data_IF_444414450304
#
_entry.id   IF_444414450304
#
_cell.length_a   1.000
_cell.length_b   1.000
_cell.length_c   1.000
_cell.angle_alpha   90.00
_cell.angle_beta   90.00
_cell.angle_gamma   90.00
#
_symmetry.space_group_name_H-M   'P 1'
#
loop_
_entity.id
_entity.type
_entity.pdbx_description
1 polymer ?
#
# COMPACT_ATOMS: atom_id res chain seq x y z
N UNK A 1 56.66 -54.48 6.96
CA UNK A 1 56.35 -53.17 6.04
C UNK A 1 57.03 -51.77 7.12
N UNK A 2 57.71 -51.33 7.28
CA UNK A 2 57.87 -49.71 7.84
C UNK A 2 56.76 -49.04 7.86
N UNK A 3 56.51 -48.97 9.40
CA UNK A 3 55.55 -48.31 9.73
C UNK A 3 54.60 -46.96 9.23
N UNK A 4 55.99 -45.99 8.86
CA UNK A 4 55.99 -45.06 8.15
C UNK A 4 55.37 -44.96 6.57
N UNK A 5 55.75 -46.28 5.87
CA UNK A 5 55.07 -46.46 4.33
C UNK A 5 53.54 -46.63 4.16
N UNK A 6 53.28 -47.10 5.93
CA UNK A 6 51.85 -47.62 5.69
C UNK A 6 51.16 -46.41 5.85
N UNK A 7 51.88 -45.29 6.88
CA UNK A 7 50.81 -44.13 6.43
C UNK A 7 51.22 -42.93 5.37
N UNK A 8 52.12 -43.34 4.47
CA UNK A 8 51.99 -42.52 3.35
C UNK A 8 51.27 -43.24 2.36
N UNK A 9 51.17 -44.63 2.29
CA UNK A 9 49.39 -45.20 1.53
C UNK A 9 48.55 -45.05 2.39
N UNK A 10 48.35 -44.40 3.24
CA UNK A 10 46.84 -44.17 3.54
C UNK A 10 46.69 -42.58 3.58
N UNK A 11 47.48 -41.58 3.56
CA UNK A 11 47.64 -40.71 2.89
C UNK A 11 47.25 -40.74 1.45
N UNK A 12 48.12 -41.77 0.69
CA UNK A 12 47.44 -41.98 -0.87
C UNK A 12 46.26 -42.31 -1.09
N UNK A 13 45.93 -43.18 -0.37
CA UNK A 13 44.08 -43.65 -0.21
C UNK A 13 43.10 -42.43 0.29
N UNK A 14 43.36 -41.68 0.67
CA UNK A 14 42.69 -40.73 1.46
C UNK A 14 42.06 -41.29 2.75
N UNK A 15 42.05 -41.78 3.92
CA UNK A 15 42.06 -42.67 4.46
C UNK A 15 42.53 -41.68 5.55
N UNK A 16 42.26 -40.70 6.09
CA UNK A 16 42.82 -39.61 7.16
C UNK A 16 42.28 -40.29 8.41
N UNK A 17 41.21 -40.40 9.09
CA UNK A 17 40.87 -40.52 10.45
C UNK A 17 41.82 -41.78 11.00
N UNK A 18 42.65 -42.85 9.61
CA UNK A 18 43.47 -44.19 10.43
C UNK A 18 44.57 -43.67 10.53
N UNK A 19 45.09 -42.59 9.08
CA UNK A 19 46.46 -42.02 8.91
C UNK A 19 46.92 -41.23 10.80
N UNK A 20 46.07 -40.67 11.01
CA UNK A 20 45.91 -39.80 12.20
C UNK A 20 46.11 -41.12 13.32
N UNK A 21 45.15 -41.68 13.54
CA UNK A 21 44.74 -42.64 14.77
C UNK A 21 46.62 -43.69 14.92
N UNK A 22 47.12 -44.27 13.48
CA UNK A 22 48.41 -44.47 13.07
C UNK A 22 49.62 -43.69 13.90
N UNK A 23 49.38 -42.17 13.13
CA UNK A 23 50.53 -41.45 13.66
C UNK A 23 50.57 -40.91 15.17
N UNK A 24 49.28 -40.67 16.02
CA UNK A 24 48.84 -40.65 17.25
C UNK A 24 49.82 -42.17 18.30
N UNK A 25 49.56 -43.61 17.78
CA UNK A 25 50.10 -44.52 18.03
C UNK A 25 51.58 -44.65 17.77
N UNK A 26 52.17 -44.03 16.85
CA UNK A 26 53.65 -44.27 16.68
C UNK A 26 54.60 -42.72 17.33
N UNK A 27 53.77 -42.57 18.14
CA UNK A 27 54.10 -41.07 19.01
C UNK A 27 55.16 -40.31 18.00
N UNK A 28 55.19 -39.91 16.82
CA UNK A 28 55.84 -39.34 15.57
C UNK A 28 55.44 -38.14 16.02
N UNK A 29 56.97 -37.13 15.95
CA UNK A 29 57.34 -35.75 16.53
C UNK A 29 56.39 -34.61 15.34
N UNK A 30 55.03 -33.83 15.96
CA UNK A 30 54.33 -33.31 15.58
C UNK A 30 54.45 -32.83 13.73
N UNK A 31 55.36 -32.21 13.33
CA UNK A 31 55.89 -31.96 11.95
C UNK A 31 56.01 -32.92 11.18
N UNK A 32 56.22 -33.89 11.66
CA UNK A 32 56.47 -35.31 11.00
C UNK A 32 55.00 -36.54 11.11
N UNK A 33 54.79 -36.10 11.91
CA UNK A 33 53.45 -37.16 11.95
C UNK A 33 51.97 -36.22 11.54
N UNK A 34 51.07 -35.55 12.67
CA UNK A 34 49.84 -35.15 12.32
C UNK A 34 49.77 -33.99 11.37
N UNK A 35 50.40 -33.18 11.08
CA UNK A 35 50.92 -31.91 10.63
C UNK A 35 51.31 -32.18 9.15
N UNK A 36 51.96 -33.34 9.07
CA UNK A 36 51.74 -33.99 7.41
C UNK A 36 51.03 -34.22 7.03
N UNK A 37 49.93 -35.01 7.50
CA UNK A 37 48.83 -35.86 7.27
C UNK A 37 47.69 -34.46 6.82
N UNK A 38 47.99 -33.28 7.96
CA UNK A 38 46.79 -32.34 7.53
C UNK A 38 47.27 -31.56 6.44
N UNK A 39 48.67 -31.55 6.11
CA UNK A 39 48.62 -30.65 4.84
C UNK A 39 48.60 -31.20 3.70
N UNK A 40 49.18 -32.29 3.28
CA UNK A 40 48.39 -33.48 2.61
C UNK A 40 46.78 -33.53 2.66
N UNK A 41 46.26 -34.08 3.60
CA UNK A 41 44.62 -33.80 3.66
C UNK A 41 44.35 -32.03 2.79
N UNK A 42 44.85 -31.16 2.88
CA UNK A 42 44.46 -29.77 2.93
C UNK A 42 44.87 -29.48 0.76
N UNK A 43 45.69 -29.97 0.56
CA UNK A 43 46.92 -30.51 -0.64
C UNK A 43 45.45 -31.06 -1.70
N UNK A 44 44.97 -32.47 -0.81
CA UNK A 44 44.44 -33.07 -1.79
C UNK A 44 42.59 -32.97 -1.75
N UNK A 45 42.50 -31.90 -0.94
CA UNK A 45 41.02 -31.86 -0.90
C UNK A 45 40.99 -29.62 -1.53
N UNK A 46 42.22 -29.38 -1.36
CA UNK A 46 42.32 -28.26 -2.35
C UNK A 46 41.58 -28.38 -4.06
N UNK A 47 40.09 -28.22 -3.83
CA UNK A 47 39.41 -27.87 -5.03
C UNK A 47 38.62 -28.77 -5.12
N UNK A 48 37.92 -29.69 -4.44
CA UNK A 48 36.79 -30.13 -3.61
C UNK A 48 35.95 -29.40 -2.67
N UNK A 49 34.56 -28.83 -3.38
CA UNK A 49 33.76 -28.15 -2.82
C UNK A 49 33.38 -29.07 -1.52
N UNK A 50 33.47 -28.94 -0.13
CA UNK A 50 32.93 -29.75 0.68
C UNK A 50 31.64 -30.06 0.84
N UNK A 51 30.79 -31.09 0.84
CA UNK A 51 29.34 -31.00 1.03
C UNK A 51 28.87 -29.96 2.13
N UNK A 52 28.39 -29.23 1.79
CA UNK A 52 28.06 -28.47 3.10
C UNK A 52 26.85 -28.96 3.04
N UNK A 53 25.87 -29.82 3.15
CA UNK A 53 24.69 -29.83 3.18
C UNK A 53 24.88 -30.92 3.90
N UNK A 54 26.01 -32.22 4.06
CA UNK A 54 26.46 -33.10 4.98
C UNK A 54 27.11 -32.70 5.63
N UNK A 55 27.45 -31.53 6.16
CA UNK A 55 28.35 -30.85 6.90
C UNK A 55 27.65 -29.91 8.05
N UNK A 56 26.41 -29.39 7.53
CA UNK A 56 25.05 -29.17 8.34
C UNK A 56 24.46 -30.07 9.42
N UNK A 57 24.63 -31.10 8.36
CA UNK A 57 23.41 -32.35 9.51
C UNK A 57 24.57 -32.68 10.47
N UNK A 58 25.87 -32.83 10.58
CA UNK A 58 26.46 -33.42 11.63
C UNK A 58 26.80 -32.52 12.41
N UNK A 59 26.80 -31.22 11.98
CA UNK A 59 26.59 -29.76 13.19
C UNK A 59 25.68 -29.95 13.75
N UNK A 60 23.91 -30.04 13.59
CA UNK A 60 22.85 -29.93 13.70
C UNK A 60 23.07 -31.45 14.92
N UNK A 61 23.25 -32.27 14.54
CA UNK A 61 23.63 -33.75 15.38
C UNK A 61 24.55 -33.41 16.50
N UNK A 62 25.56 -32.76 16.69
CA UNK A 62 26.39 -32.32 17.69
C UNK A 62 25.90 -31.33 18.50
N UNK A 63 24.83 -30.46 17.62
CA UNK A 63 24.36 -29.51 18.70
C UNK A 63 22.86 -29.50 19.26
N UNK A 64 22.18 -31.14 18.68
CA UNK A 64 21.36 -31.84 19.25
C UNK A 64 21.14 -31.66 20.80
N UNK A 65 22.50 -31.69 21.73
CA UNK A 65 22.70 -31.96 23.02
C UNK A 65 22.74 -30.36 23.96
N UNK A 66 22.47 -29.50 22.89
CA UNK A 66 22.74 -28.11 23.04
C UNK A 66 21.88 -26.94 22.91
N UNK A 67 20.03 -27.35 23.69
CA UNK A 67 19.31 -26.35 23.11
C UNK A 67 19.65 -25.06 23.26
N UNK A 68 20.32 -25.12 24.48
CA UNK A 68 20.87 -22.79 24.21
C UNK A 68 21.53 -22.38 22.87
N UNK A 69 22.22 -23.06 22.64
CA UNK A 69 23.02 -22.61 21.56
C UNK A 69 21.89 -22.56 19.88
N UNK A 70 21.51 -20.90 19.41
CA UNK A 70 21.35 -20.80 18.47
C UNK A 70 22.14 -21.04 17.60
N UNK A 71 21.24 -21.70 16.42
CA UNK A 71 21.87 -21.67 15.02
C UNK A 71 22.82 -20.64 14.21
N UNK A 72 21.92 -19.24 14.52
CA UNK A 72 21.93 -18.14 14.34
C UNK A 72 23.24 -17.58 14.19
N UNK A 73 23.78 -17.91 15.92
CA UNK A 73 25.49 -17.65 15.99
C UNK A 73 25.71 -18.61 15.43
N UNK A 74 26.36 -19.73 15.47
CA UNK A 74 26.96 -21.22 14.49
C UNK A 74 27.01 -20.35 13.26
N UNK A 75 25.97 -20.11 12.46
CA UNK A 75 26.25 -19.33 10.91
C UNK A 75 26.62 -18.22 10.93
N UNK A 76 26.63 -17.38 11.77
CA UNK A 76 27.83 -16.36 12.28
C UNK A 76 29.05 -16.54 12.00
N UNK A 77 29.27 -17.32 12.93
CA UNK A 77 30.54 -17.61 13.12
C UNK A 77 31.12 -18.21 11.21
N UNK A 78 30.00 -19.08 10.83
CA UNK A 78 30.45 -19.74 9.43
C UNK A 78 30.68 -18.55 8.48
N UNK A 79 30.30 -17.32 8.90
CA UNK A 79 29.50 -16.47 7.77
C UNK A 79 31.42 -15.22 7.85
N UNK A 80 31.44 -15.22 8.92
CA UNK A 80 32.93 -14.41 9.05
C UNK A 80 34.19 -15.54 8.95
N UNK A 81 33.81 -16.84 8.71
CA UNK A 81 35.09 -17.75 8.10
C UNK A 81 34.94 -17.61 6.55
N UNK A 82 34.08 -16.88 6.13
CA UNK A 82 33.70 -16.46 4.15
C UNK A 82 32.88 -17.92 3.89
N UNK A 83 31.80 -18.93 4.79
CA UNK A 83 31.66 -20.34 4.64
C UNK A 83 30.06 -19.97 4.19
N UNK A 84 29.81 -18.89 3.48
CA UNK A 84 28.22 -18.39 3.27
C UNK A 84 27.28 -19.53 2.86
N UNK A 85 27.35 -20.72 1.90
CA UNK A 85 26.51 -21.64 2.08
C UNK A 85 26.48 -22.38 2.61
N UNK A 86 27.21 -22.58 3.69
CA UNK A 86 27.35 -23.71 4.99
C UNK A 86 25.90 -22.65 6.27
N UNK A 87 26.40 -21.15 5.97
CA UNK A 87 25.49 -20.47 7.03
C UNK A 87 24.10 -20.74 6.41
N UNK A 88 23.56 -20.31 5.59
CA UNK A 88 22.65 -20.60 4.65
C UNK A 88 22.33 -21.79 4.98
N UNK A 89 22.31 -23.22 5.35
CA UNK A 89 22.16 -24.40 5.78
C UNK A 89 21.76 -24.70 6.95
N UNK A 90 23.21 -23.80 7.72
CA UNK A 90 22.58 -23.59 9.30
C UNK A 90 21.42 -22.71 9.58
N UNK A 91 21.09 -21.96 9.03
CA UNK A 91 20.28 -20.68 9.37
C UNK A 91 18.76 -21.53 9.09
N UNK A 92 18.55 -22.20 8.03
CA UNK A 92 17.55 -23.36 8.03
C UNK A 92 16.92 -23.96 9.03
N UNK A 93 18.38 -24.76 10.19
CA UNK A 93 17.84 -25.34 10.90
C UNK A 93 17.18 -24.29 12.62
N UNK A 94 17.20 -23.08 12.11
CA UNK A 94 17.24 -21.95 13.43
C UNK A 94 15.77 -21.98 13.12
N UNK A 95 15.43 -22.44 15.14
CA UNK A 95 14.19 -22.32 16.05
C UNK A 95 13.37 -20.79 15.51
N UNK A 96 14.49 -19.89 16.00
CA UNK A 96 14.22 -18.63 16.30
C UNK A 96 13.76 -17.61 14.45
N UNK A 97 12.51 -17.62 14.09
CA UNK A 97 12.59 -16.46 13.09
C UNK A 97 13.27 -14.91 13.37
N UNK A 98 13.02 -14.76 13.91
CA UNK A 98 13.48 -13.08 14.23
C UNK A 98 14.98 -13.19 14.21
N UNK A 99 15.97 -13.70 14.79
CA UNK A 99 17.23 -13.94 14.51
C UNK A 99 17.18 -14.90 13.14
N UNK A 100 16.65 -15.66 12.60
CA UNK A 100 17.12 -16.07 11.26
C UNK A 100 16.73 -15.02 10.41
N UNK A 101 16.18 -13.55 10.42
CA UNK A 101 15.69 -13.14 9.33
C UNK A 101 16.67 -11.82 9.62
N UNK A 102 17.18 -11.39 11.33
CA UNK A 102 18.16 -10.58 11.53
C UNK A 102 19.69 -11.31 10.58
N UNK A 103 19.67 -12.55 10.67
CA UNK A 103 21.32 -13.32 9.93
C UNK A 103 21.27 -13.26 9.04
N UNK A 104 19.84 -13.26 8.33
CA UNK A 104 19.54 -13.23 6.51
C UNK A 104 20.24 -11.82 5.41
N UNK A 105 19.81 -10.89 6.78
CA UNK A 105 20.15 -9.79 6.46
C UNK A 105 21.68 -9.02 6.43
N UNK A 106 22.45 -9.41 7.65
CA UNK A 106 23.33 -9.46 7.86
C UNK A 106 24.42 -10.25 6.74
N UNK A 107 24.12 -11.41 6.14
CA UNK A 107 24.42 -12.05 4.76
C UNK A 107 24.01 -11.21 3.78
N UNK A 108 23.87 -10.39 3.51
CA UNK A 108 23.18 -9.41 2.26
C UNK A 108 22.29 -10.63 1.67
N UNK A 109 21.09 -11.03 2.03
CA UNK A 109 20.32 -11.61 1.65
C UNK A 109 18.89 -11.34 1.55
N UNK A 110 18.58 -9.90 1.23
CA UNK A 110 17.30 -9.43 1.19
C UNK A 110 16.16 -10.11 0.67
N UNK A 111 16.12 -11.11 -0.37
CA UNK A 111 15.13 -11.36 -0.89
C UNK A 111 15.01 -12.58 0.21
N UNK A 112 15.50 -13.01 0.54
CA UNK A 112 14.91 -14.73 1.20
C UNK A 112 14.79 -14.01 2.46
N UNK A 113 15.16 -13.25 3.46
CA UNK A 113 14.62 -12.31 4.76
C UNK A 113 13.49 -12.06 4.37
N UNK A 114 12.91 -10.91 3.60
CA UNK A 114 11.73 -10.33 3.12
C UNK A 114 10.54 -11.49 2.80
N UNK A 115 11.09 -12.66 2.22
CA UNK A 115 10.06 -13.98 1.64
C UNK A 115 9.89 -14.75 2.96
N UNK A 116 11.30 -14.97 4.18
CA UNK A 116 10.55 -15.28 5.25
C UNK A 116 10.13 -15.07 6.52
N UNK A 117 10.37 -13.66 6.22
CA UNK A 117 9.27 -12.46 7.19
C UNK A 117 7.88 -12.24 6.72
N UNK A 118 7.97 -12.82 5.54
CA UNK A 118 6.39 -12.36 4.54
C UNK A 118 5.69 -13.42 5.27
N UNK A 119 6.01 -15.08 5.21
CA UNK A 119 5.73 -16.43 5.49
C UNK A 119 5.71 -16.39 6.87
N UNK A 120 5.86 -15.40 7.67
CA UNK A 120 5.76 -16.10 9.67
C UNK A 120 4.46 -15.10 9.90
N UNK A 121 4.26 -13.82 8.78
CA UNK A 121 3.25 -13.66 8.88
C UNK A 121 2.18 -14.92 8.03
N UNK A 122 1.20 -15.39 9.26
CA UNK A 122 0.25 -16.47 9.15
C UNK A 122 -1.24 -15.48 9.07
N UNK A 123 -1.73 -15.14 7.66
CA UNK A 123 -2.68 -14.56 7.23
C UNK A 123 -3.41 -16.03 6.70
N UNK A 124 -4.82 -15.98 8.08
CA UNK A 124 -5.23 -16.95 8.00
C UNK A 124 -6.70 -17.13 6.67
N UNK A 125 -5.53 -17.48 5.79
CA UNK A 125 -6.10 -16.87 4.04
C UNK A 125 -7.11 -18.11 3.69
N UNK A 126 -7.42 -18.98 4.17
CA UNK A 126 -9.12 -19.85 3.80
C UNK A 126 -9.83 -18.94 3.27
N UNK A 127 -10.31 -18.17 3.48
CA UNK A 127 -11.35 -17.16 3.13
C UNK A 127 -10.88 -16.54 2.03
N UNK A 128 -11.86 -16.72 0.72
CA UNK A 128 -11.64 -16.86 -0.56
C UNK A 128 -11.56 -15.68 -1.35
N UNK A 129 -10.95 -15.35 -2.71
CA UNK A 129 -11.06 -13.81 -3.44
C UNK A 129 -11.72 -13.17 -3.57
N UNK A 130 -12.63 -13.09 -3.27
CA UNK A 130 -13.97 -12.65 -4.07
C UNK A 130 -14.61 -11.66 -2.21
N UNK A 131 -14.03 -11.48 -1.10
CA UNK A 131 -14.51 -10.94 0.08
C UNK A 131 -13.50 -9.55 0.47
N UNK A 132 -12.37 -9.81 -0.07
CA UNK A 132 -11.23 -8.80 0.28
C UNK A 132 -11.27 -7.52 -0.46
N UNK A 133 -12.44 -7.61 -1.96
CA UNK A 133 -13.11 -6.38 -2.57
C UNK A 133 -13.82 -5.77 -1.23
N UNK A 134 -14.49 -6.16 -1.04
CA UNK A 134 -15.91 -5.57 -0.34
C UNK A 134 -15.50 -4.82 1.29
N UNK A 135 -14.05 -4.96 1.70
CA UNK A 135 -13.68 -4.79 3.33
C UNK A 135 -12.44 -3.47 2.73
N UNK A 136 -12.43 -3.40 1.77
CA UNK A 136 -11.48 -2.08 1.18
C UNK A 136 -12.27 -0.86 0.30
N UNK A 137 -13.64 -1.49 0.99
CA UNK A 137 -14.21 -0.18 0.09
C UNK A 137 -15.45 0.29 0.98
N UNK A 138 -15.54 0.09 2.51
CA UNK A 138 -16.73 0.41 3.16
C UNK A 138 -16.40 0.57 4.53
N UNK A 139 -15.18 0.93 5.02
CA UNK A 139 -14.55 0.95 6.54
C UNK A 139 -13.06 1.57 6.41
N UNK A 140 -12.81 2.26 6.23
CA UNK A 140 -11.10 2.93 6.54
C UNK A 140 -11.11 2.77 7.59
N UNK A 141 -12.45 2.66 9.12
CA UNK A 141 -11.99 2.76 10.10
C UNK A 141 -11.91 1.53 10.61
N UNK A 142 -12.04 0.26 10.20
CA UNK A 142 -11.47 -0.86 10.41
C UNK A 142 -10.58 -1.42 10.23
N UNK A 143 -9.57 -1.32 10.47
CA UNK A 143 -8.07 -1.36 10.64
C UNK A 143 -8.51 -3.19 10.76
N UNK A 144 -8.47 -4.17 9.60
CA UNK A 144 -7.88 -5.25 9.60
C UNK A 144 -6.59 -5.82 10.33
N UNK A 145 -6.80 -5.46 11.65
CA UNK A 145 -5.44 -5.88 12.57
C UNK A 145 -6.50 -7.26 12.81
N UNK A 146 -6.57 -8.14 12.22
CA UNK A 146 -7.25 -9.79 12.70
C UNK A 146 -5.84 -10.38 12.02
N UNK A 147 -5.49 -11.58 13.32
CA UNK A 147 -4.56 -12.95 13.17
C UNK A 147 -3.32 -12.73 12.78
N UNK A 148 -2.60 -12.82 13.81
CA UNK A 148 -1.63 -13.75 14.23
C UNK A 148 -0.40 -13.68 13.80
N UNK A 149 0.08 -12.71 13.67
CA UNK A 149 1.86 -12.50 13.52
C UNK A 149 2.68 -11.51 13.03
N UNK A 150 3.28 -10.89 13.91
CA UNK A 150 3.20 -9.34 14.44
C UNK A 150 3.94 -8.96 12.72
N UNK A 151 3.59 -8.07 12.30
CA UNK A 151 3.65 -7.02 10.80
C UNK A 151 5.43 -6.55 10.94
N UNK A 152 5.74 -6.75 12.25
CA UNK A 152 7.05 -5.95 12.93
C UNK A 152 8.37 -6.53 12.33
N UNK A 153 8.15 -7.99 11.51
CA UNK A 153 8.93 -8.56 10.82
C UNK A 153 9.48 -7.92 9.80
N UNK A 154 8.57 -7.43 9.13
CA UNK A 154 8.41 -7.28 7.85
C UNK A 154 8.79 -5.30 7.49
N UNK A 155 7.94 -4.85 8.95
CA UNK A 155 8.28 -3.71 8.80
C UNK A 155 9.77 -3.59 9.28
N UNK A 156 10.75 -4.40 9.65
CA UNK A 156 11.76 -4.24 10.15
C UNK A 156 12.69 -4.68 9.29
N UNK A 157 12.68 -5.84 8.31
CA UNK A 157 13.25 -5.87 7.06
C UNK A 157 13.08 -4.09 5.63
N UNK A 158 11.94 -3.84 5.60
CA UNK A 158 11.81 -3.00 5.04
C UNK A 158 12.53 -1.79 5.33
N UNK A 159 12.14 -1.46 6.59
CA UNK A 159 13.12 -0.29 7.29
C UNK A 159 14.46 -0.82 6.93
N UNK A 160 15.42 -2.05 7.13
CA UNK A 160 16.86 -2.25 6.85
C UNK A 160 16.94 -1.79 5.39
N UNK A 161 16.07 -2.56 4.45
CA UNK A 161 16.06 -1.96 3.10
C UNK A 161 16.20 -0.98 2.49
N UNK A 162 15.46 0.12 3.26
CA UNK A 162 15.49 1.37 3.05
C UNK A 162 16.63 2.43 3.20
N UNK A 163 17.44 2.00 4.31
CA UNK A 163 18.89 2.23 4.52
C UNK A 163 19.63 1.93 3.53
N UNK A 164 19.86 0.61 2.75
CA UNK A 164 20.71 -0.15 2.43
C UNK A 164 20.81 -0.01 1.04
N UNK A 165 19.50 -0.03 0.54
CA UNK A 165 18.97 -0.38 -0.88
C UNK A 165 18.48 0.60 -1.28
N UNK A 166 18.72 0.93 -2.96
CA UNK A 166 17.74 2.09 -3.76
C UNK A 166 16.15 1.52 -3.73
N UNK A 167 15.32 2.38 -3.72
CA UNK A 167 13.77 2.54 -3.97
C UNK A 167 13.71 1.20 -5.06
N UNK A 168 14.22 1.14 -6.44
CA UNK A 168 13.96 0.53 -7.12
C UNK A 168 14.14 -0.76 -7.32
N UNK A 169 14.92 -1.07 -5.97
CA UNK A 169 15.62 -2.61 -5.70
C UNK A 169 14.27 -2.89 -4.66
N UNK A 170 13.58 -2.21 -3.77
CA UNK A 170 13.10 -2.33 -2.90
C UNK A 170 11.59 -2.38 -3.85
N UNK A 171 11.34 -1.76 -4.54
CA UNK A 171 9.92 -1.88 -5.23
C UNK A 171 9.84 -4.02 -6.05
N UNK A 172 11.11 -3.75 -7.02
CA UNK A 172 11.22 -5.21 -7.45
C UNK A 172 11.15 -6.13 -6.50
N UNK A 173 11.62 -6.07 -5.11
CA UNK A 173 11.82 -7.24 -4.42
C UNK A 173 10.42 -7.38 -3.46
N UNK A 174 9.57 -6.30 -3.22
CA UNK A 174 8.32 -6.08 -2.57
C UNK A 174 7.26 -6.61 -3.66
N UNK A 175 7.28 -6.28 -4.82
CA UNK A 175 6.30 -6.74 -5.93
C UNK A 175 6.65 -7.99 -5.96
N UNK A 176 7.63 -9.06 -5.74
CA UNK A 176 7.15 -10.60 -6.02
C UNK A 176 6.73 -11.06 -4.81
N UNK A 177 6.21 -10.33 -3.62
CA UNK A 177 5.88 -10.97 -2.34
C UNK A 177 4.51 -9.62 -2.12
N UNK A 178 3.36 -10.40 -2.22
CA UNK A 178 2.16 -9.77 -1.87
C UNK A 178 1.85 -8.94 -0.82
N UNK A 179 2.06 -10.05 0.06
CA UNK A 179 2.07 -9.41 1.79
C UNK A 179 2.82 -8.36 2.31
N UNK A 180 4.14 -8.59 1.67
CA UNK A 180 5.43 -7.17 1.84
C UNK A 180 4.60 -5.92 1.08
N UNK A 181 4.04 -6.40 0.28
CA UNK A 181 3.40 -5.22 -0.76
C UNK A 181 2.59 -4.00 -0.08
N UNK A 182 1.40 -4.77 0.59
CA UNK A 182 0.06 -4.26 1.17
C UNK A 182 1.07 -3.66 2.49
N UNK A 183 1.72 -4.07 2.79
CA UNK A 183 2.18 -3.13 3.98
C UNK A 183 3.46 -2.52 3.51
N UNK A 184 4.21 -2.51 2.45
CA UNK A 184 4.58 -1.35 2.12
C UNK A 184 3.96 -0.35 1.39
N UNK A 185 3.18 -0.25 0.62
CA UNK A 185 2.16 0.48 0.01
C UNK A 185 1.15 1.44 1.56
N UNK A 186 1.16 0.46 2.38
CA UNK A 186 0.68 1.44 3.65
C UNK A 186 1.63 2.29 4.39
N UNK A 187 2.84 2.32 4.36
CA UNK A 187 3.63 3.21 4.66
C UNK A 187 3.87 4.34 3.19
N UNK A 188 3.81 3.67 2.20
CA UNK A 188 4.41 4.76 1.27
C UNK A 188 2.94 5.55 1.12
N UNK A 189 1.87 5.74 1.78
CA UNK A 189 0.54 6.55 1.85
C UNK A 189 0.81 7.57 2.37
N UNK A 190 1.72 7.89 3.44
CA UNK A 190 1.69 8.77 4.68
C UNK A 190 3.46 9.60 4.13
N UNK A 191 4.70 9.00 3.50
CA UNK A 191 5.47 9.45 3.21
C UNK A 191 5.97 9.66 1.85
N UNK A 192 5.09 9.16 0.98
CA UNK A 192 5.50 9.04 -0.49
C UNK A 192 4.63 9.02 -1.39
N UNK A 193 3.31 9.53 -1.35
CA UNK A 193 1.94 9.31 -2.33
C UNK A 193 2.70 9.66 -3.66
N UNK A 194 3.16 10.21 -4.10
CA UNK A 194 3.73 10.13 -5.19
C UNK A 194 4.47 9.07 -6.11
N UNK A 195 5.04 8.43 -5.09
CA UNK A 195 6.01 7.01 -5.48
C UNK A 195 4.69 6.15 -5.35
N UNK A 196 3.71 6.26 -4.80
CA UNK A 196 2.87 5.07 -4.33
C UNK A 196 1.72 4.96 -5.94
N UNK A 197 1.81 6.65 -6.04
CA UNK A 197 0.72 6.52 -7.54
C UNK A 197 1.30 6.23 -8.69
N UNK A 198 3.07 6.25 -9.04
CA UNK A 198 3.58 5.66 -9.78
C UNK A 198 3.98 4.09 -10.13
N UNK A 199 3.51 3.40 -8.52
CA UNK A 199 3.07 2.01 -8.60
C UNK A 199 1.90 1.46 -8.88
N UNK A 200 0.92 2.49 -8.87
CA UNK A 200 -0.68 1.81 -9.12
C UNK A 200 -0.78 2.10 -10.71
N UNK A 201 0.12 3.00 -11.10
CA UNK A 201 -0.01 3.31 -12.38
C UNK A 201 0.88 2.22 -13.26
N UNK A 202 2.02 1.96 -12.86
CA UNK A 202 2.96 0.28 -13.49
C UNK A 202 1.97 -0.77 -13.50
N UNK A 203 1.26 -0.55 -12.78
CA UNK A 203 0.08 -2.32 -12.49
C UNK A 203 -1.10 -2.13 -12.79
N UNK A 204 -2.21 -0.89 -13.60
CA UNK A 204 -2.73 -0.96 -14.46
C UNK A 204 -3.77 -0.95 -13.45
N UNK A 205 -3.24 -0.51 -12.03
CA UNK A 205 -4.37 -0.55 -10.72
C UNK A 205 -5.51 0.81 -11.10
N UNK A 206 -5.88 0.44 -11.99
CA UNK A 206 -7.33 1.90 -11.94
C UNK A 206 -8.26 2.23 -10.80
N UNK A 207 -8.64 1.08 -9.84
CA UNK A 207 -9.57 1.20 -8.89
C UNK A 207 -8.35 2.06 -7.76
N UNK A 208 -7.28 1.82 -7.26
CA UNK A 208 -6.48 2.76 -6.23
C UNK A 208 -5.95 3.80 -7.10
N UNK A 209 -6.09 4.14 -8.48
CA UNK A 209 -5.53 5.18 -9.05
C UNK A 209 -6.38 6.48 -9.11
N UNK A 210 -8.03 6.28 -9.50
CA UNK A 210 -9.47 6.67 -9.52
C UNK A 210 -9.27 7.41 -8.14
N UNK A 211 -9.13 6.18 -6.96
CA UNK A 211 -9.16 6.70 -5.54
C UNK A 211 -7.80 8.19 -4.49
N UNK A 212 -6.74 7.71 -5.39
CA UNK A 212 -5.78 8.76 -5.47
C UNK A 212 -6.29 9.67 -6.05
N UNK A 213 -6.20 10.20 -7.09
CA UNK A 213 -6.76 11.19 -7.89
C UNK A 213 -8.23 12.19 -7.24
N UNK A 214 -8.99 11.04 -6.74
CA UNK A 214 -10.20 12.07 -6.33
C UNK A 214 -9.94 12.28 -4.34
N UNK A 215 -9.32 11.92 -4.07
CA UNK A 215 -8.85 12.34 -2.55
C UNK A 215 -7.65 13.42 -3.19
N UNK A 216 -6.42 13.36 -3.80
CA UNK A 216 -5.76 14.49 -4.07
C UNK A 216 -7.05 15.82 -4.79
N UNK A 217 -8.04 15.60 -5.80
CA UNK A 217 -8.82 16.76 -5.98
C UNK A 217 -9.66 17.09 -4.60
N UNK A 218 -10.30 16.25 -3.73
CA UNK A 218 -10.93 16.76 -2.64
C UNK A 218 -10.27 17.04 -1.96
N UNK A 219 -8.55 16.84 -1.32
CA UNK A 219 -7.72 17.92 -0.55
C UNK A 219 -7.65 19.09 -0.87
N UNK A 220 -7.24 19.12 -2.26
CA UNK A 220 -6.74 20.71 -3.14
C UNK A 220 -7.80 21.78 -2.74
N UNK A 221 -6.97 23.06 -2.14
CA UNK A 221 -8.39 23.77 -1.52
C UNK A 221 -8.47 24.86 -3.33
N UNK A 222 -9.62 25.60 -2.87
CA UNK A 222 -10.15 26.14 -3.86
C UNK A 222 -9.25 27.55 -3.87
N UNK A 223 -8.59 27.91 -5.08
CA UNK A 223 -7.74 29.14 -5.39
C UNK A 223 -7.95 29.18 -6.71
N UNK A 224 -7.57 29.96 -7.20
CA UNK A 224 -7.04 30.44 -8.87
C UNK A 224 -6.13 29.85 -9.78
N UNK A 225 -4.54 29.35 -8.62
CA UNK A 225 -3.92 28.33 -8.35
C UNK A 225 -3.63 27.02 -8.84
N UNK A 226 -4.79 26.70 -7.81
CA UNK A 226 -4.76 25.28 -8.07
C UNK A 226 -5.86 24.87 -8.25
N UNK A 227 -6.99 25.42 -8.58
CA UNK A 227 -8.19 25.20 -9.90
C UNK A 227 -7.86 24.18 -11.23
N UNK A 228 -6.91 24.32 -11.31
CA UNK A 228 -6.60 23.57 -12.58
C UNK A 228 -5.82 22.30 -12.02
N UNK A 229 -5.51 22.11 -11.30
CA UNK A 229 -4.70 20.85 -11.15
C UNK A 229 -6.11 20.41 -9.95
N UNK A 230 -6.76 20.76 -9.33
CA UNK A 230 -8.17 20.04 -8.88
C UNK A 230 -8.96 19.30 -10.32
N UNK A 231 -8.93 19.90 -11.00
CA UNK A 231 -9.96 19.89 -12.33
C UNK A 231 -8.96 18.69 -13.02
N UNK A 232 -7.70 19.28 -13.08
CA UNK A 232 -7.13 17.84 -13.68
C UNK A 232 -7.00 16.45 -13.03
N UNK A 233 -6.93 16.69 -11.81
CA UNK A 233 -7.23 15.38 -10.71
C UNK A 233 -8.20 14.50 -10.99
N UNK A 234 -9.48 15.39 -11.33
CA UNK A 234 -10.87 14.70 -11.77
C UNK A 234 -10.85 14.05 -12.64
N UNK A 235 -10.52 14.86 -14.24
CA UNK A 235 -9.92 14.35 -15.79
C UNK A 235 -9.45 13.03 -15.47
N UNK A 236 -8.27 12.85 -14.64
CA UNK A 236 -7.51 11.54 -14.48
C UNK A 236 -8.37 10.22 -13.95
N UNK A 237 -8.71 10.79 -12.86
CA UNK A 237 -9.93 9.94 -11.87
C UNK A 237 -10.90 9.51 -13.10
N UNK A 238 -11.70 9.96 -13.82
CA UNK A 238 -12.67 9.72 -14.98
C UNK A 238 -11.75 8.89 -15.72
N UNK A 239 -11.15 8.73 -16.16
CA UNK A 239 -10.30 8.11 -17.31
C UNK A 239 -9.75 7.06 -16.80
N UNK A 240 -9.38 6.96 -15.37
CA UNK A 240 -9.22 5.52 -14.85
C UNK A 240 -10.54 4.61 -14.01
N UNK A 241 -11.53 5.47 -14.09
CA UNK A 241 -12.71 4.66 -14.05
C UNK A 241 -13.55 4.45 -15.36
N UNK A 242 -13.54 4.97 -16.34
CA UNK A 242 -13.40 4.69 -17.93
C UNK A 242 -12.75 3.13 -17.95
N UNK A 243 -11.50 3.03 -17.70
CA UNK A 243 -10.75 1.74 -18.16
C UNK A 243 -11.13 0.75 -16.97
N UNK A 244 -11.62 1.12 -15.84
CA UNK A 244 -12.37 0.09 -14.92
C UNK A 244 -14.21 -0.32 -15.36
N UNK A 245 -14.45 -0.03 -16.46
CA UNK A 245 -15.36 -0.09 -17.24
C UNK A 245 -16.73 0.54 -16.14
N UNK A 246 -16.39 1.23 -15.55
CA UNK A 246 -17.66 2.01 -14.38
C UNK A 246 -18.02 3.52 -14.76
N UNK A 247 -18.69 3.20 -15.81
CA UNK A 247 -19.53 4.39 -16.88
C UNK A 247 -20.12 5.10 -15.89
N UNK A 248 -21.18 4.91 -15.57
CA UNK A 248 -22.02 5.45 -14.31
C UNK A 248 -21.01 6.23 -13.29
N UNK A 249 -20.36 5.75 -12.56
CA UNK A 249 -19.61 7.02 -11.92
C UNK A 249 -18.37 8.04 -12.69
N UNK A 250 -18.12 7.47 -13.49
CA UNK A 250 -17.21 8.26 -14.64
C UNK A 250 -18.13 9.44 -15.17
N UNK A 251 -19.02 9.10 -15.32
CA UNK A 251 -20.11 10.67 -15.76
C UNK A 251 -20.04 11.59 -14.83
N UNK A 252 -20.65 11.00 -13.19
CA UNK A 252 -20.19 11.52 -12.25
C UNK A 252 -19.18 12.34 -11.88
N UNK A 253 -18.11 11.63 -12.49
CA UNK A 253 -16.81 12.89 -12.24
C UNK A 253 -16.64 13.94 -13.02
N UNK A 254 -17.27 13.56 -14.43
CA UNK A 254 -17.11 14.21 -15.60
C UNK A 254 -17.98 15.39 -14.98
N UNK A 255 -19.46 15.20 -14.90
CA UNK A 255 -20.10 16.78 -14.10
C UNK A 255 -19.45 17.26 -13.11
N UNK A 256 -19.38 16.63 -12.10
CA UNK A 256 -18.32 17.68 -11.23
C UNK A 256 -17.40 17.93 -12.02
N UNK A 257 -16.51 17.81 -12.78
CA UNK A 257 -15.49 18.71 -13.36
C UNK A 257 -16.03 19.54 -14.35
N UNK A 258 -17.03 19.13 -14.69
CA UNK A 258 -17.92 20.29 -15.44
C UNK A 258 -18.42 21.65 -14.68
N UNK A 259 -19.07 21.28 -13.71
CA UNK A 259 -19.61 22.09 -12.46
C UNK A 259 -18.43 23.01 -12.24
N UNK A 260 -17.27 22.48 -11.52
CA UNK A 260 -15.88 23.49 -11.10
C UNK A 260 -15.65 23.99 -12.20
N UNK A 261 -15.36 23.90 -13.44
CA UNK A 261 -14.96 24.98 -14.55
C UNK A 261 -16.39 25.95 -14.79
N UNK A 262 -17.31 25.79 -14.70
CA UNK A 262 -18.33 26.74 -14.09
C UNK A 262 -18.15 27.86 -13.05
N UNK A 263 -18.02 27.59 -12.00
CA UNK A 263 -17.80 27.93 -10.96
C UNK A 263 -16.70 29.08 -10.83
N UNK A 264 -15.57 28.28 -11.64
CA UNK A 264 -14.56 29.50 -12.13
C UNK A 264 -14.73 30.28 -12.67
N UNK A 265 -15.70 30.29 -13.48
CA UNK A 265 -15.93 31.62 -14.25
C UNK A 265 -17.05 32.76 -14.01
N UNK A 266 -17.35 31.91 -12.65
CA UNK A 266 -18.16 32.84 -11.55
C UNK A 266 -17.39 33.22 -10.12
N UNK A 267 -16.06 33.21 -10.09
CA UNK A 267 -15.35 33.61 -9.03
C UNK A 267 -14.69 34.63 -9.78
N UNK A 268 -15.55 35.72 -8.66
CA UNK A 268 -15.53 37.65 -8.39
C UNK A 268 -16.84 37.90 -8.70
N UNK A 269 -17.54 37.13 -8.77
CA UNK A 269 -19.04 37.57 -8.82
C UNK A 269 -19.39 37.85 -7.60
N UNK A 270 -20.50 39.07 -6.81
CA UNK A 270 -20.51 39.05 -5.58
C UNK A 270 -21.32 38.02 -5.07
N UNK A 271 -21.32 37.74 -3.76
CA UNK A 271 -21.78 36.42 -3.01
C UNK A 271 -21.74 35.65 -3.55
N UNK A 272 -20.80 35.29 -4.40
CA UNK A 272 -20.29 33.48 -5.03
C UNK A 272 -19.45 33.05 -4.14
N UNK A 273 -18.84 33.49 -3.45
CA UNK A 273 -17.48 33.35 -2.10
C UNK A 273 -17.99 32.43 -1.70
N UNK A 274 -19.05 32.04 -1.07
CA UNK A 274 -19.95 31.81 -0.01
C UNK A 274 -20.54 30.47 -0.51
N UNK A 275 -20.61 30.06 -1.70
CA UNK A 275 -21.70 28.89 -2.37
C UNK A 275 -20.94 27.87 -2.33
N UNK A 276 -21.46 26.58 -1.96
CA UNK A 276 -20.59 25.47 -2.25
C UNK A 276 -20.78 25.10 -3.70
N UNK A 277 -19.88 25.23 -4.37
CA UNK A 277 -18.91 25.37 -5.35
C UNK A 277 -19.56 23.16 -5.52
N UNK A 278 -19.45 22.51 -4.64
CA UNK A 278 -19.99 21.02 -5.08
C UNK A 278 -21.31 20.08 -5.21
N UNK A 279 -22.20 21.66 -5.35
CA UNK A 279 -23.66 21.11 -5.40
C UNK A 279 -24.48 22.24 -6.39
N UNK A 280 -24.50 21.60 -7.02
CA UNK A 280 -25.30 22.14 -8.47
C UNK A 280 -26.70 22.62 -8.22
N UNK A 281 -27.22 22.20 -7.28
CA UNK A 281 -28.28 22.67 -6.38
C UNK A 281 -28.30 24.63 -5.80
N UNK A 282 -27.17 24.58 -5.38
CA UNK A 282 -26.30 25.67 -4.76
C UNK A 282 -25.98 26.99 -5.61
N UNK A 283 -25.17 26.82 -6.88
CA UNK A 283 -24.55 27.32 -7.85
C UNK A 283 -26.40 27.83 -8.33
N UNK A 284 -27.08 26.76 -9.09
CA UNK A 284 -28.54 26.78 -9.30
C UNK A 284 -28.94 28.20 -8.57
N UNK A 285 -29.54 27.85 -7.61
CA UNK A 285 -29.93 29.08 -6.66
C UNK A 285 -29.71 30.17 -6.35
N UNK A 286 -28.00 29.97 -6.47
CA UNK A 286 -27.31 31.26 -6.58
C UNK A 286 -27.50 32.28 -8.25
N UNK A 287 -27.15 31.66 -9.07
CA UNK A 287 -27.54 31.98 -10.80
C UNK A 287 -29.24 32.57 -10.61
N UNK A 288 -30.26 32.07 -9.90
CA UNK A 288 -31.69 32.52 -10.24
C UNK A 288 -31.69 33.55 -9.32
N UNK A 289 -30.83 33.89 -8.07
CA UNK A 289 -31.22 34.87 -7.51
C UNK A 289 -30.84 36.33 -7.86
N UNK A 290 -29.65 36.13 -8.57
CA UNK A 290 -28.71 36.92 -9.28
C UNK A 290 -28.76 37.50 -10.70
N UNK A 291 -30.39 37.21 -10.94
CA UNK A 291 -31.21 37.06 -12.76
C UNK A 291 -30.10 36.36 -13.70
N UNK A 292 -29.16 35.54 -13.17
CA UNK A 292 -28.43 35.13 -14.38
C UNK A 292 -29.25 33.73 -15.13
N UNK A 293 -30.25 33.84 -15.87
CA UNK A 293 -31.15 33.20 -16.42
C UNK A 293 -30.84 32.30 -17.89
N UNK A 294 -29.76 32.94 -18.54
CA UNK A 294 -28.80 31.88 -19.11
C UNK A 294 -28.08 31.27 -18.58
N UNK A 295 -27.23 31.05 -17.25
CA UNK A 295 -26.50 30.31 -16.46
C UNK A 295 -27.32 29.21 -15.82
N UNK A 296 -28.88 29.57 -15.23
CA UNK A 296 -29.54 28.67 -14.39
C UNK A 296 -30.37 27.57 -15.45
N UNK A 297 -30.45 28.06 -17.05
CA UNK A 297 -31.03 27.40 -17.87
C UNK A 297 -29.85 25.93 -18.45
N UNK A 298 -27.96 26.47 -18.27
CA UNK A 298 -27.22 26.17 -18.70
C UNK A 298 -27.43 25.22 -18.16
N UNK A 299 -26.84 25.06 -16.62
CA UNK A 299 -27.06 23.99 -15.56
C UNK A 299 -27.98 23.02 -15.83
N UNK A 300 -29.67 23.74 -15.72
CA UNK A 300 -30.41 22.63 -16.34
C UNK A 300 -30.69 21.44 -17.50
N UNK A 301 -29.95 22.02 -18.10
CA UNK A 301 -29.74 21.14 -19.72
C UNK A 301 -28.90 20.52 -19.23
N UNK A 302 -27.62 20.86 -18.40
CA UNK A 302 -26.09 20.34 -18.92
C UNK A 302 -26.60 19.21 -17.56
N UNK A 303 -26.76 19.60 -16.10
CA UNK A 303 -27.19 18.15 -15.02
C UNK A 303 -28.69 17.81 -15.22
N UNK A 304 -29.54 17.84 -16.33
CA UNK A 304 -30.60 17.48 -16.37
C UNK A 304 -31.72 17.60 -15.36
N UNK A 305 -31.50 18.42 -14.68
CA UNK A 305 -32.48 18.95 -13.35
C UNK A 305 -33.97 18.42 -13.68
N UNK A 306 -34.65 17.83 -12.99
CA UNK A 306 -35.76 17.80 -13.36
C UNK A 306 -36.83 19.42 -12.73
N UNK A 307 -37.75 19.44 -13.82
CA UNK A 307 -38.78 20.42 -13.75
C UNK A 307 -38.97 20.69 -12.41
N UNK A 308 -39.44 19.69 -11.46
CA UNK A 308 -39.84 19.94 -10.52
C UNK A 308 -38.76 20.13 -9.28
N UNK A 309 -37.81 20.12 -9.67
CA UNK A 309 -36.58 20.40 -8.35
C UNK A 309 -36.52 22.05 -9.13
N UNK A 310 -36.46 22.28 -10.29
CA UNK A 310 -35.87 23.42 -10.72
C UNK A 310 -36.71 24.20 -10.29
N UNK A 311 -38.19 24.42 -9.68
CA UNK A 311 -39.17 24.65 -9.19
C UNK A 311 -39.54 25.39 -8.00
N UNK A 312 -38.82 24.08 -7.35
CA UNK A 312 -38.34 24.38 -5.92
C UNK A 312 -37.46 25.19 -5.05
N UNK A 313 -36.25 24.82 -5.92
CA UNK A 313 -34.85 25.89 -6.03
C UNK A 313 -34.93 26.85 -5.99
N UNK A 314 -35.93 27.32 -7.10
CA UNK A 314 -36.06 28.90 -7.67
C UNK A 314 -36.75 29.23 -6.68
N UNK A 315 -38.04 28.49 -5.88
CA UNK A 315 -38.87 29.43 -4.85
C UNK A 315 -37.58 29.88 -3.08
N UNK A 316 -36.81 28.40 -3.01
CA UNK A 316 -35.96 28.35 -1.89
C UNK A 316 -35.30 29.88 -2.36
N UNK A 317 -34.47 29.64 -3.17
CA UNK A 317 -33.78 30.86 -3.47
C UNK A 317 -34.23 32.09 -3.40
N UNK A 318 -35.25 32.50 -4.25
CA UNK A 318 -36.35 33.91 -3.61
C UNK A 318 -36.63 33.98 -2.15
N UNK A 319 -36.59 33.23 -1.50
CA UNK A 319 -36.99 33.02 -0.04
C UNK A 319 -35.97 33.58 0.36
N UNK A 320 -34.95 33.10 0.25
CA UNK A 320 -33.24 33.28 0.73
C UNK A 320 -32.39 34.29 0.74
N UNK A 321 -32.83 35.52 -0.62
CA UNK A 321 -32.30 36.57 -0.87
C UNK A 321 -33.74 37.56 -0.88
N UNK A 322 -34.69 37.27 -0.12
CA UNK A 322 -36.11 38.27 0.27
C UNK A 322 -36.57 38.60 -0.96
N UNK A 323 -36.06 37.89 -1.95
CA UNK A 323 -37.01 38.49 -3.57
C UNK A 323 -38.64 38.14 -3.43
N UNK A 324 -39.40 38.46 -2.56
CA UNK A 324 -40.60 38.27 -2.70
C UNK A 324 -41.51 38.68 -3.90
N UNK A 325 -41.28 39.43 -4.56
CA UNK A 325 -41.80 40.02 -5.89
C UNK A 325 -41.94 38.84 -6.79
N UNK A 326 -40.65 38.40 -6.74
CA UNK A 326 -40.25 37.20 -7.89
C UNK A 326 -40.86 35.89 -7.55
N UNK A 327 -41.72 35.51 -6.35
CA UNK A 327 -42.15 34.50 -5.92
C UNK A 327 -43.92 34.84 -6.40
N UNK A 328 -44.65 35.90 -6.08
CA UNK A 328 -45.53 36.37 -6.21
C UNK A 328 -45.34 36.51 -7.88
N UNK A 329 -44.74 36.44 -8.92
CA UNK A 329 -44.82 36.65 -10.03
C UNK A 329 -44.75 35.01 -10.63
N UNK A 330 -43.87 34.00 -9.97
CA UNK A 330 -43.68 32.42 -10.18
C UNK A 330 -45.70 32.07 -9.83
N UNK A 331 -46.51 32.31 -9.05
CA UNK A 331 -47.60 31.55 -8.99
C UNK A 331 -48.73 32.66 -10.04
N UNK A 332 -48.11 33.84 -10.13
CA UNK A 332 -49.52 34.04 -10.99
C UNK A 332 -49.19 33.42 -12.63
N UNK A 333 -48.27 32.81 -12.58
CA UNK A 333 -47.79 31.51 -14.04
C UNK A 333 -48.63 30.25 -13.84
N UNK A 334 -49.72 30.10 -14.38
CA UNK A 334 -50.30 29.02 -14.39
C UNK A 334 -49.21 27.57 -14.26
N UNK A 335 -48.17 27.48 -15.17
CA UNK A 335 -47.46 26.66 -15.02
C UNK A 335 -47.07 25.74 -13.25
N UNK A 336 -47.06 26.66 -12.50
CA UNK A 336 -46.94 26.19 -11.53
C UNK A 336 -47.96 25.80 -10.13
N UNK A 337 -49.65 25.55 -10.90
CA UNK A 337 -50.55 25.21 -10.22
C UNK A 337 -50.74 23.78 -10.20
N UNK A 338 -50.44 23.00 -11.45
CA UNK A 338 -50.53 21.67 -12.02
C UNK A 338 -49.44 20.76 -11.26
N UNK A 339 -48.00 21.11 -11.05
CA UNK A 339 -47.02 20.42 -10.46
C UNK A 339 -47.32 20.29 -8.98
N UNK A 340 -48.32 21.14 -8.51
CA UNK A 340 -47.78 21.30 -6.65
C UNK A 340 -49.12 21.30 -5.99
N UNK A 341 -50.43 20.10 -6.55
CA UNK A 341 -50.80 19.66 -5.10
C UNK A 341 -50.37 18.81 -3.83
N UNK A 342 -49.17 18.36 -4.21
CA UNK A 342 -48.42 18.09 -2.77
C UNK A 342 -47.67 18.46 -1.92
N UNK A 343 -47.67 20.04 -2.29
CA UNK A 343 -46.97 21.15 -1.05
C UNK A 343 -48.00 21.56 -0.32
N UNK A 344 -48.93 20.66 0.09
CA UNK A 344 -49.91 21.19 1.18
C UNK A 344 -49.25 20.92 2.63
N UNK A 345 -47.93 20.45 2.77
CA UNK A 345 -47.83 20.01 4.20
C UNK A 345 -46.15 20.64 4.22
N UNK A 346 -45.40 21.61 3.67
CA UNK A 346 -44.52 22.86 3.79
C UNK A 346 -45.21 24.58 4.15
N UNK A 347 -46.43 24.79 4.20
CA UNK A 347 -47.33 25.68 4.48
C UNK A 347 -47.54 25.82 6.21
N UNK A 348 -47.04 25.10 7.49
CA UNK A 348 -46.98 25.67 8.58
C UNK A 348 -45.85 26.78 8.95
N UNK A 349 -44.69 26.50 7.88
CA UNK A 349 -43.64 27.49 8.11
C UNK A 349 -43.84 28.67 7.75
N UNK A 350 -45.11 29.09 7.10
CA UNK A 350 -45.02 30.49 6.33
C UNK A 350 -46.25 31.57 7.07
N UNK A 351 -47.01 30.94 8.08
CA UNK A 351 -47.60 31.37 8.91
C UNK A 351 -46.82 32.43 10.17
N UNK A 352 -45.43 31.85 10.14
CA UNK A 352 -44.41 32.32 11.09
C UNK A 352 -43.50 33.80 11.05
N UNK A 353 -43.60 34.18 9.63
CA UNK A 353 -42.79 35.43 9.28
C UNK A 353 -44.01 36.25 9.30
N UNK A 354 -45.11 35.92 9.26
CA UNK A 354 -46.07 37.50 8.83
C UNK A 354 -46.46 38.48 10.87
N UNK A 355 -45.67 37.70 11.76
CA UNK A 355 -45.56 38.03 12.90
C UNK A 355 -43.86 37.83 13.40
N UNK A 356 -43.50 39.40 13.17
CA UNK A 356 -42.18 39.89 14.13
C UNK A 356 -42.56 39.33 15.65
N UNK A 357 -41.36 38.05 15.89
CA UNK A 357 -40.58 37.91 16.85
C UNK A 357 -38.96 37.36 16.43
N UNK A 358 -38.15 37.83 17.47
CA UNK A 358 -37.14 37.89 17.35
C UNK A 358 -36.34 36.56 17.49
N UNK A 359 -35.05 35.51 16.80
CA UNK A 359 -34.39 34.86 17.14
C UNK A 359 -32.98 35.24 17.44
N UNK A 360 -32.69 34.74 19.04
CA UNK A 360 -31.20 34.43 19.47
C UNK A 360 -31.00 33.34 18.96
#
# INVERSE_FOLDING_TARGET
MKMNCLVDRLIDLGHWPLAIAICRYIKEPSKKGIHRIESAKSEKEAGKTPNFKSLSEVIASKFADYPEVSFADVAMKAADANLNELAEFLLEKETHLSRQVEMLLKLNKPERALAKAARSQKPDLRKQPNEAIFCVLLNPRKRICTLNSSPVLVHFVLAHLRQTQKKEVIDHLVLKLPPALCLYQDYLKEEAPRHLLALYIQKDDFARQTLYYLKESQSTPWNPFDNKDKIDGLLKAEKSLINLKKQATALLVAETSELLRLCETLDGKPDFSDVDRTSVRSVYMWSVAHEEDILAEQLRKNFKIPEKACYMWKIESFARHKLWHHVESLFRSKKVITSYMVMRFTAPFYKLIEYGTEFI
#
